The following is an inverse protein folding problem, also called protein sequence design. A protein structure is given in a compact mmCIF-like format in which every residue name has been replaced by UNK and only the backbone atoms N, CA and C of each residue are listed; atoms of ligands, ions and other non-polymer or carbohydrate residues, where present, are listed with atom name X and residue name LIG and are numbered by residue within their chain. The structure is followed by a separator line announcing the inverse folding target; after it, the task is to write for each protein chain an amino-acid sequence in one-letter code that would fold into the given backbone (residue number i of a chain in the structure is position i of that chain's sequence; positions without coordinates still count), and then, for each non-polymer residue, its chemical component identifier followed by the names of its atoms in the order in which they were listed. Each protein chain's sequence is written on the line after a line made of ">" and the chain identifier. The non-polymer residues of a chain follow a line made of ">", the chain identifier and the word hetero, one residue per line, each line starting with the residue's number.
data_IF_871016012513
#
_entry.id   IF_871016012513
#
_cell.length_a   1.000
_cell.length_b   1.000
_cell.length_c   1.000
_cell.angle_alpha   90.00
_cell.angle_beta   90.00
_cell.angle_gamma   90.00
#
_symmetry.space_group_name_H-M   'P 1'
#
loop_
_entity.id
_entity.type
_entity.pdbx_description
1 polymer ?
#
# COMPACT_ATOMS: atom_id res chain seq x y z
N UNK A 1 14.02 23.12 0.80
CA UNK A 1 15.02 21.93 0.82
C UNK A 1 14.66 21.08 -0.94
N UNK A 2 15.13 21.18 -1.79
CA UNK A 2 14.82 20.10 -2.83
C UNK A 2 15.56 19.26 -2.48
N UNK A 3 14.68 18.17 -3.11
CA UNK A 3 14.90 16.78 -3.40
C UNK A 3 16.13 16.30 -4.21
N UNK A 4 17.12 15.90 -4.25
CA UNK A 4 18.05 15.49 -5.18
C UNK A 4 18.04 13.98 -5.83
N UNK A 5 18.01 13.93 -7.43
CA UNK A 5 17.96 13.02 -8.01
C UNK A 5 18.50 11.61 -7.29
N UNK A 6 19.44 11.53 -6.73
CA UNK A 6 19.83 11.04 -5.68
C UNK A 6 19.13 10.50 -4.51
N UNK A 7 18.73 11.46 -3.72
CA UNK A 7 17.82 11.37 -2.68
C UNK A 7 16.60 10.25 -3.20
N UNK A 8 16.10 10.35 -4.29
CA UNK A 8 14.78 9.96 -4.95
C UNK A 8 14.95 8.58 -5.27
N UNK A 9 16.51 7.99 -5.99
CA UNK A 9 16.98 6.63 -5.85
C UNK A 9 17.04 6.14 -4.57
N UNK A 10 17.56 6.75 -3.75
CA UNK A 10 17.16 5.76 -2.63
C UNK A 10 15.70 5.52 -1.74
N UNK A 11 15.10 7.09 -1.64
CA UNK A 11 13.81 6.43 -1.38
C UNK A 11 12.74 5.96 -1.59
N UNK A 12 13.14 5.74 -3.31
CA UNK A 12 12.51 4.55 -3.77
C UNK A 12 12.96 3.35 -3.79
N UNK A 13 14.34 3.00 -3.89
CA UNK A 13 14.46 1.96 -2.88
C UNK A 13 14.26 1.50 -1.81
N UNK A 14 14.11 1.98 -0.76
CA UNK A 14 13.33 1.71 0.24
C UNK A 14 12.02 1.49 0.24
N UNK A 15 11.07 2.21 -0.72
CA UNK A 15 9.84 2.13 -0.43
C UNK A 15 9.43 0.73 -1.53
N UNK A 16 10.42 0.37 -2.62
CA UNK A 16 10.32 -1.13 -3.69
C UNK A 16 10.32 -1.86 -1.98
N UNK A 17 11.40 -1.58 -1.02
CA UNK A 17 11.54 -2.74 -0.01
C UNK A 17 10.06 -3.01 1.31
N UNK A 18 9.75 -1.66 1.31
CA UNK A 18 8.19 -1.04 1.84
C UNK A 18 7.13 -2.11 1.17
N UNK A 19 7.36 -2.40 -0.35
CA UNK A 19 6.44 -3.18 -1.15
C UNK A 19 6.34 -4.39 -1.31
N UNK A 20 7.69 -4.53 -0.76
CA UNK A 20 7.76 -6.56 -1.21
C UNK A 20 7.48 -7.38 0.54
N UNK A 21 7.93 -6.26 1.63
CA UNK A 21 8.08 -6.71 3.01
C UNK A 21 7.28 -6.05 3.23
N UNK A 22 5.97 -5.99 3.42
CA UNK A 22 4.83 -5.04 3.87
C UNK A 22 4.68 -5.86 5.32
N UNK A 23 4.42 -7.31 5.63
CA UNK A 23 4.05 -8.41 6.37
C UNK A 23 4.89 -8.49 7.21
N UNK A 24 6.44 -7.80 7.17
CA UNK A 24 7.51 -8.15 8.27
C UNK A 24 7.51 -6.62 9.17
N UNK A 25 7.35 -6.63 10.54
CA UNK A 25 7.62 -5.78 11.47
C UNK A 25 8.95 -4.59 11.12
N UNK A 26 8.55 -3.81 9.99
CA UNK A 26 8.88 -2.73 9.68
C UNK A 26 9.93 -1.51 10.63
N UNK A 27 10.83 -0.97 11.76
CA UNK A 27 11.40 -0.41 11.80
C UNK A 27 11.68 1.05 11.11
N UNK A 28 10.84 2.26 11.40
CA UNK A 28 11.18 3.22 10.31
C UNK A 28 12.71 3.80 10.26
N UNK A 29 13.11 3.72 11.54
CA UNK A 29 14.34 3.59 11.89
C UNK A 29 15.79 2.93 11.13
N UNK A 30 15.39 1.76 10.76
CA UNK A 30 16.14 0.65 9.94
C UNK A 30 15.83 1.17 8.79
N UNK A 31 14.62 1.94 7.79
CA UNK A 31 14.29 1.64 6.42
C UNK A 31 14.88 3.55 6.09
N UNK A 32 15.11 4.49 7.49
CA UNK A 32 15.69 5.68 7.25
C UNK A 32 17.35 5.46 6.79
N UNK A 33 17.92 4.67 7.91
CA UNK A 33 19.49 4.42 7.38
C UNK A 33 19.80 3.31 6.20
N UNK A 34 18.64 2.41 5.26
CA UNK A 34 19.24 2.17 3.82
C UNK A 34 18.67 3.31 3.30
N UNK A 35 17.95 4.07 3.66
CA UNK A 35 17.76 5.82 2.57
C UNK A 35 19.03 6.41 2.92
N UNK A 36 20.34 6.03 3.91
CA UNK A 36 21.26 6.94 3.95
C UNK A 36 20.85 8.34 4.41
N UNK A 37 20.07 8.07 5.04
CA UNK A 37 19.15 9.41 6.11
C UNK A 37 18.91 9.28 7.73
N UNK A 38 18.95 10.39 8.08
CA UNK A 38 18.36 10.55 9.81
C UNK A 38 16.99 10.24 9.55
N UNK A 39 16.31 9.80 10.56
CA UNK A 39 15.01 9.28 10.80
C UNK A 39 14.06 10.57 10.38
N UNK A 40 14.01 11.97 11.08
CA UNK A 40 13.61 13.01 11.07
C UNK A 40 13.94 13.47 9.39
N UNK A 41 15.17 13.38 8.82
CA UNK A 41 14.73 13.83 7.10
C UNK A 41 14.36 12.80 6.24
N UNK A 42 14.81 11.54 6.66
CA UNK A 42 13.89 10.38 6.00
C UNK A 42 12.69 10.73 5.59
N UNK A 43 11.56 10.95 6.76
CA UNK A 43 10.22 10.78 6.88
C UNK A 43 9.54 12.68 6.23
N UNK A 44 10.35 13.60 5.85
CA UNK A 44 10.49 14.85 5.71
C UNK A 44 10.43 14.83 4.08
N UNK A 45 11.74 13.90 3.18
CA UNK A 45 12.05 13.89 2.06
C UNK A 45 11.01 12.95 1.68
N UNK A 46 10.53 11.62 2.10
CA UNK A 46 9.92 10.55 1.93
C UNK A 46 7.95 11.41 1.44
N UNK A 47 7.95 12.13 2.35
CA UNK A 47 6.61 12.42 2.21
C UNK A 47 6.45 13.59 1.01
N UNK A 48 7.46 14.57 0.86
CA UNK A 48 7.80 15.41 0.09
C UNK A 48 7.74 14.83 -1.57
N UNK A 49 8.76 13.77 -1.64
CA UNK A 49 8.77 13.15 -2.60
C UNK A 49 7.31 12.01 -2.84
N UNK A 50 6.50 11.30 -2.38
CA UNK A 50 5.48 10.60 -2.51
C UNK A 50 4.61 11.00 -2.01
N UNK A 51 3.82 12.10 -1.12
CA UNK A 51 2.79 12.42 -0.80
C UNK A 51 2.60 12.26 0.61
N UNK A 52 2.73 11.46 0.80
CA UNK A 52 2.37 10.80 2.11
C UNK A 52 3.47 10.17 3.55
N UNK A 53 3.38 10.08 4.74
CA UNK A 53 4.62 9.49 5.19
C UNK A 53 4.48 8.37 4.94
N UNK A 54 5.78 7.94 5.36
CA UNK A 54 6.25 6.31 5.28
C UNK A 54 5.68 5.35 5.75
N UNK A 55 4.68 5.41 7.22
CA UNK A 55 4.25 5.19 7.81
C UNK A 55 2.35 5.14 7.61
N UNK A 56 2.40 5.95 6.77
CA UNK A 56 0.92 6.03 6.31
C UNK A 56 0.80 5.35 5.36
N UNK A 57 1.82 5.31 4.47
CA UNK A 57 1.96 3.79 2.95
C UNK A 57 2.17 3.00 3.17
N UNK A 58 2.84 2.72 4.42
CA UNK A 58 3.14 0.93 4.50
C UNK A 58 1.79 1.03 5.06
N UNK A 59 0.59 1.60 5.61
CA UNK A 59 -0.55 1.09 5.93
C UNK A 59 -1.25 1.20 5.44
N UNK A 60 -1.06 1.66 4.12
CA UNK A 60 -2.29 1.63 3.04
C UNK A 60 -1.54 0.59 2.36
N UNK A 61 -0.80 -0.03 2.06
CA UNK A 61 -0.34 -1.25 1.38
C UNK A 61 -0.36 -2.40 2.02
N UNK A 62 -0.61 -2.28 3.09
CA UNK A 62 -1.28 -3.38 4.50
C UNK A 62 -2.90 -3.97 3.77
N UNK A 63 -3.18 -2.52 4.13
CA UNK A 63 -4.57 -2.18 3.93
C UNK A 63 -5.15 -2.58 1.84
N UNK A 64 -4.46 -2.47 1.57
CA UNK A 64 -4.68 -2.52 -0.16
C UNK A 64 -4.66 -4.25 0.04
N UNK A 65 -3.64 -5.45 0.91
CA UNK A 65 -3.45 -6.59 0.93
C UNK A 65 -4.74 -7.03 1.53
N UNK A 66 -4.95 -6.92 2.77
CA UNK A 66 -6.20 -7.20 3.72
C UNK A 66 -7.01 -7.00 2.89
N UNK A 67 -7.97 -6.13 2.01
CA UNK A 67 -9.14 -6.54 0.96
C UNK A 67 -9.02 -7.26 0.13
N UNK A 68 -7.55 -7.91 -0.80
CA UNK A 68 -7.48 -8.83 -1.33
C UNK A 68 -7.69 -10.26 -0.64
N UNK A 69 -7.30 -10.14 0.65
CA UNK A 69 -7.14 -11.46 1.48
C UNK A 69 -9.05 -11.59 1.96
N UNK A 70 -9.75 -10.19 2.28
CA UNK A 70 -11.09 -10.46 2.69
C UNK A 70 -11.95 -11.14 1.48
N UNK A 71 -11.74 -10.37 0.74
CA UNK A 71 -12.27 -10.67 -0.94
C UNK A 71 -12.28 -12.21 -1.10
N UNK A 72 -11.23 -12.87 -0.35
CA UNK A 72 -10.99 -14.46 -0.88
C UNK A 72 -12.19 -15.29 -0.02
N UNK A 73 -12.46 -14.50 1.21
CA UNK A 73 -13.62 -15.40 2.41
C UNK A 73 -12.42 -15.73 3.37
N UNK A 74 -11.12 -16.72 3.13
CA UNK A 74 -10.61 -18.11 3.40
C UNK A 74 -10.00 -17.40 5.32
N UNK A 75 -10.25 -16.29 5.07
CA UNK A 75 -9.55 -15.84 6.64
C UNK A 75 -10.52 -14.82 7.20
N UNK A 76 -10.17 -15.18 8.67
CA UNK A 76 -10.99 -14.51 9.56
C UNK A 76 -10.26 -12.73 9.29
N UNK A 77 -11.16 -12.31 9.90
CA UNK A 77 -10.21 -10.85 10.28
C UNK A 77 -9.63 -10.53 11.09
N UNK A 78 -9.22 -11.02 12.06
CA UNK A 78 -8.11 -11.24 12.87
C UNK A 78 -6.80 -11.90 12.35
N UNK A 79 -6.97 -13.09 11.42
CA UNK A 79 -5.93 -13.61 10.89
C UNK A 79 -5.47 -12.67 9.66
N UNK A 80 -6.39 -12.21 9.14
CA UNK A 80 -6.01 -10.88 7.83
C UNK A 80 -5.11 -10.10 8.71
N UNK A 81 -5.56 -9.86 9.86
CA UNK A 81 -4.78 -8.34 10.70
C UNK A 81 -3.62 -9.40 10.94
N UNK A 82 -3.00 -9.52 11.29
CA UNK A 82 -1.67 -10.91 11.22
C UNK A 82 -1.05 -10.99 10.07
N UNK A 83 -2.04 -11.38 9.28
CA UNK A 83 -1.05 -11.83 7.70
C UNK A 83 -0.58 -10.63 7.21
N UNK A 84 -0.98 -9.62 7.24
CA UNK A 84 -0.25 -8.07 6.96
C UNK A 84 0.38 -7.79 7.76
N UNK A 85 0.99 -8.01 8.79
CA UNK A 85 1.39 -7.78 9.83
C UNK A 85 1.10 -6.44 10.65
N UNK A 86 -0.05 -6.20 11.29
CA UNK A 86 -0.27 -5.29 12.13
C UNK A 86 -0.66 -6.03 13.11
N UNK A 87 -0.15 -5.13 14.20
CA UNK A 87 0.24 -5.80 15.49
C UNK A 87 -1.35 -5.50 16.67
N UNK A 88 -2.09 -4.60 16.21
CA UNK A 88 -3.59 -4.19 17.08
C UNK A 88 -4.38 -4.64 16.25
N UNK A 89 -5.69 -5.35 15.71
CA UNK A 89 -7.10 -4.98 15.86
C UNK A 89 -7.50 -3.83 15.94
N UNK A 90 -7.49 -3.26 16.94
CA UNK A 90 -8.18 -2.09 16.71
C UNK A 90 -7.66 -0.74 15.61
N UNK A 91 -6.54 -0.84 15.85
CA UNK A 91 -5.78 0.09 15.10
C UNK A 91 -5.87 -0.26 13.59
N UNK A 92 -5.51 -1.54 13.16
CA UNK A 92 -6.32 -2.52 11.87
C UNK A 92 -7.86 -1.89 11.45
N UNK A 93 -8.45 -1.81 12.42
CA UNK A 93 -10.39 -1.42 11.96
C UNK A 93 -10.18 -0.48 11.69
N UNK A 94 -9.67 0.36 12.71
CA UNK A 94 -10.33 1.97 12.46
C UNK A 94 -9.24 2.51 11.13
N UNK A 95 -8.24 1.96 10.72
CA UNK A 95 -7.36 2.44 9.80
C UNK A 95 -8.05 1.67 8.00
N UNK A 96 -8.71 0.48 8.44
CA UNK A 96 -9.35 0.13 7.59
C UNK A 96 -10.60 0.55 7.02
N UNK A 97 -10.77 0.87 7.79
CA UNK A 97 -12.56 2.02 8.41
C UNK A 97 -12.22 3.37 7.24
N UNK A 98 -11.02 3.80 7.66
CA UNK A 98 -10.92 5.09 7.23
C UNK A 98 -10.02 5.37 5.62
N UNK A 99 -9.49 4.26 5.74
CA UNK A 99 -9.45 4.14 4.08
C UNK A 99 -10.62 3.57 3.26
N UNK A 100 -11.07 2.85 3.37
CA UNK A 100 -12.19 1.84 2.63
C UNK A 100 -13.69 2.19 2.59
N UNK A 101 -13.78 3.32 3.85
CA UNK A 101 -14.95 3.54 4.61
C UNK A 101 -16.45 2.61 5.06
N UNK A 102 -15.58 1.23 4.84
CA UNK A 102 -16.48 0.41 5.64
C UNK A 102 -15.25 -0.45 6.92
N UNK A 103 -16.41 -1.57 7.42
CA UNK A 103 -15.78 -2.22 8.68
C UNK A 103 -14.84 -3.45 7.93
N UNK A 104 -13.67 -3.88 8.17
CA UNK A 104 -13.45 -5.20 7.40
C UNK A 104 -14.26 -5.94 7.61
N UNK A 105 -15.07 -6.71 8.61
CA UNK A 105 -15.97 -7.67 8.64
C UNK A 105 -17.32 -7.29 8.00
N UNK A 106 -18.03 -6.31 7.39
CA UNK A 106 -18.94 -5.93 6.57
C UNK A 106 -18.14 -5.65 5.24
N UNK A 107 -16.84 -5.46 5.10
CA UNK A 107 -16.24 -6.07 3.83
C UNK A 107 -16.18 -6.77 3.47
N UNK A 108 -15.52 -7.61 4.41
CA UNK A 108 -15.94 -9.16 4.17
C UNK A 108 -17.27 -10.04 3.86
N UNK A 109 -18.09 -9.32 4.09
CA UNK A 109 -19.47 -10.34 3.85
C UNK A 109 -19.98 -9.72 2.96
N UNK A 110 -19.17 -8.56 2.23
CA UNK A 110 -19.91 -8.08 1.08
C UNK A 110 -19.72 -9.27 -0.19
N UNK A 111 -21.12 -9.09 -1.05
CA UNK A 111 -20.62 -10.07 -2.25
C UNK A 111 -19.80 -9.34 -2.61
N UNK A 112 -18.30 -10.35 -2.78
CA UNK A 112 -17.53 -9.98 -3.84
C UNK A 112 -16.73 -10.15 -5.27
N UNK A 113 -18.23 -10.82 -6.11
CA UNK A 113 -18.43 -10.94 -6.83
C UNK A 113 -17.85 -10.23 -7.82
N UNK A 114 -16.82 -10.39 -9.02
CA UNK A 114 -16.06 -9.17 -9.69
C UNK A 114 -16.90 -7.97 -10.11
N UNK A 115 -16.81 -7.32 -9.56
CA UNK A 115 -17.59 -5.72 -9.73
C UNK A 115 -17.29 -5.45 -11.87
N UNK A 116 -18.16 -6.02 -12.50
CA UNK A 116 -18.81 -5.50 -14.10
C UNK A 116 -16.94 -6.48 -14.46
N UNK A 117 -16.86 -7.58 -14.67
CA UNK A 117 -15.32 -7.77 -15.35
C UNK A 117 -15.58 -6.56 -16.23
N UNK A 118 -14.19 -5.86 -16.36
CA UNK A 118 -14.50 -5.08 -17.85
C UNK A 118 -14.76 -5.69 -19.13
N UNK A 119 -15.55 -5.65 -19.59
CA UNK A 119 -15.40 -6.29 -20.51
C UNK A 119 -14.39 -6.44 -21.88
N UNK A 120 -13.56 -7.37 -22.22
CA UNK A 120 -12.78 -7.72 -23.27
C UNK A 120 -12.29 -6.59 -24.32
N UNK A 121 -13.91 -6.52 -24.59
CA UNK A 121 -13.15 -5.22 -25.88
C UNK A 121 -13.24 -3.76 -25.15
N UNK A 122 -13.21 -3.71 -23.69
CA UNK A 122 -13.06 -2.13 -23.04
C UNK A 122 -11.63 -2.19 -22.70
N UNK A 123 -11.15 -3.40 -22.06
CA UNK A 123 -10.21 -3.65 -21.84
C UNK A 123 -9.06 -3.98 -23.27
N UNK A 124 -9.07 -4.36 -24.37
CA UNK A 124 -8.67 -3.98 -25.79
C UNK A 124 -8.75 -2.86 -26.08
N UNK A 125 -9.64 -2.25 -26.19
CA UNK A 125 -9.69 -0.30 -26.71
C UNK A 125 -8.92 0.30 -25.79
N UNK A 126 -8.32 0.00 -24.41
CA UNK A 126 -8.05 1.00 -23.65
C UNK A 126 -6.49 0.82 -23.76
N UNK A 127 -6.19 -0.56 -23.94
CA UNK A 127 -4.31 -1.12 -23.83
C UNK A 127 -4.11 -1.06 -25.38
N UNK A 128 -4.55 -0.71 -26.73
CA UNK A 128 -4.49 -0.51 -27.91
C UNK A 128 -3.10 0.49 -27.76
N UNK A 129 -2.17 -0.13 -28.37
CA UNK A 129 -1.09 1.07 -29.00
C UNK A 129 -1.48 2.01 -29.98
N UNK A 130 -1.11 3.45 -29.01
CA UNK A 130 -1.26 4.24 -30.37
C UNK A 130 0.16 4.22 -31.15
N UNK A 131 0.00 4.54 -32.23
CA UNK A 131 1.17 4.30 -33.34
C UNK A 131 0.96 5.86 -33.28
N UNK A 132 1.98 6.97 -32.96
CA UNK A 132 2.36 8.24 -33.38
C UNK A 132 2.52 7.91 -34.74
N UNK A 133 1.63 8.93 -35.45
CA UNK A 133 1.99 9.54 -37.11
C UNK A 133 3.50 9.90 -36.76
N UNK A 134 4.26 9.72 -37.89
CA UNK A 134 5.64 9.87 -38.68
C UNK A 134 5.53 11.69 -38.75
#
# INVERSE_FOLDING_TARGET
>A
MAVTLEDLRRLRRVRDRMDREYAEPLDMTELARDALMSPGHFQRSFRKAFGETPYSYLMTRRIERAKALLRRGDLTVTEVCLAVGCTSLGSFSSRFTELVGRTPSAYRADSHEPAAVIPSCVARTFTRPRRRPC
#
